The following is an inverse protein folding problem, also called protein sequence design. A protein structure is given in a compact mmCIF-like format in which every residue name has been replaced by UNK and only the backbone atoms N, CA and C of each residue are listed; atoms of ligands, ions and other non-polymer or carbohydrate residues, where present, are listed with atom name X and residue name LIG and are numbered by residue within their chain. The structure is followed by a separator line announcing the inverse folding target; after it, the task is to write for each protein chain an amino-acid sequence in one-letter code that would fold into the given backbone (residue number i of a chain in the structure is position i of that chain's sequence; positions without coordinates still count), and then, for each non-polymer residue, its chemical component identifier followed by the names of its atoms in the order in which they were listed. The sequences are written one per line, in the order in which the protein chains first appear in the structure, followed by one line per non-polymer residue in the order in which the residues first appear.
data_IF_692773829258
#
_entry.id   IF_692773829258
#
_cell.length_a   1.000
_cell.length_b   1.000
_cell.length_c   1.000
_cell.angle_alpha   90.00
_cell.angle_beta   90.00
_cell.angle_gamma   90.00
#
_symmetry.space_group_name_H-M   'P 1'
#
loop_
_entity.id
_entity.type
_entity.pdbx_description
1 polymer ?
#
# COMPACT_ATOMS: atom_id res chain seq x y z
N UNK A 1 5.56 17.18 3.44
CA UNK A 1 4.82 17.45 3.57
C UNK A 1 4.21 17.28 5.46
N UNK A 2 4.52 16.07 5.85
CA UNK A 2 3.91 15.99 6.89
C UNK A 2 4.68 15.63 8.18
N UNK A 3 6.01 15.23 7.44
CA UNK A 3 6.85 15.29 8.92
C UNK A 3 7.54 14.18 9.20
N UNK A 4 6.99 13.48 8.58
CA UNK A 4 7.76 12.13 8.88
C UNK A 4 9.38 11.66 8.49
N UNK A 5 10.11 11.42 9.76
CA UNK A 5 11.37 11.23 9.50
C UNK A 5 11.73 10.22 8.63
N UNK A 6 11.16 8.78 8.85
CA UNK A 6 11.39 7.67 8.06
C UNK A 6 10.01 7.07 7.25
N UNK A 7 10.46 6.39 6.06
CA UNK A 7 9.27 6.02 5.32
C UNK A 7 9.71 4.61 4.80
N UNK A 8 9.10 4.03 5.52
CA UNK A 8 9.66 1.71 4.93
C UNK A 8 8.38 1.37 3.99
N UNK A 9 8.69 1.23 2.54
CA UNK A 9 7.97 0.99 1.56
C UNK A 9 8.20 -0.65 1.74
N UNK A 10 6.99 -1.39 1.24
CA UNK A 10 6.93 -2.82 0.86
C UNK A 10 6.19 -2.99 -0.29
N UNK A 11 7.06 -3.86 -0.70
CA UNK A 11 6.66 -4.56 -2.04
C UNK A 11 6.90 -5.76 -2.60
N UNK A 12 6.66 -6.37 -3.75
CA UNK A 12 7.09 -7.62 -4.37
C UNK A 12 7.88 -7.41 -5.92
N UNK A 13 7.19 -5.79 -5.92
CA UNK A 13 7.37 -5.58 -7.86
C UNK A 13 8.36 -4.52 -7.79
N UNK A 14 9.65 -5.12 -8.30
CA UNK A 14 11.42 -4.54 -8.39
C UNK A 14 11.49 -3.42 -8.79
N UNK A 15 10.40 -2.34 -9.68
CA UNK A 15 10.30 -1.45 -10.94
C UNK A 15 9.67 -0.37 -9.34
N UNK A 16 8.57 -1.18 -8.80
CA UNK A 16 8.05 0.16 -7.37
C UNK A 16 8.98 0.37 -6.47
N UNK A 17 9.54 -0.93 -5.92
CA UNK A 17 10.57 -0.80 -5.13
C UNK A 17 12.12 0.02 -5.54
N UNK A 18 12.07 0.57 -6.92
CA UNK A 18 13.35 1.24 -7.12
C UNK A 18 12.69 2.90 -7.04
N UNK A 19 11.84 2.75 -7.66
CA UNK A 19 10.91 3.84 -8.14
C UNK A 19 10.69 4.77 -6.48
N UNK A 20 10.22 3.75 -5.74
CA UNK A 20 10.12 4.38 -3.83
C UNK A 20 11.52 4.81 -3.25
N UNK A 21 12.20 3.94 -3.82
CA UNK A 21 13.92 4.62 -3.39
C UNK A 21 13.88 6.07 -3.97
N UNK A 22 14.07 5.70 -5.55
CA UNK A 22 14.59 6.71 -5.78
C UNK A 22 14.24 8.15 -6.21
N UNK A 23 12.70 8.23 -5.99
CA UNK A 23 11.66 9.54 -6.07
C UNK A 23 11.46 9.88 -4.45
N UNK A 24 10.38 8.48 -4.02
CA UNK A 24 9.89 9.30 -2.60
C UNK A 24 11.05 8.98 -1.60
N UNK A 25 12.19 9.02 -1.86
CA UNK A 25 13.56 8.23 -0.85
C UNK A 25 13.20 7.36 0.71
N UNK A 26 11.93 6.58 0.15
CA UNK A 26 11.63 5.40 1.04
C UNK A 26 12.85 4.45 1.54
N UNK A 27 12.71 4.15 2.48
CA UNK A 27 13.39 3.14 2.56
C UNK A 27 13.03 1.72 2.11
N UNK A 28 13.19 0.33 1.40
CA UNK A 28 12.04 -0.89 1.35
C UNK A 28 12.42 -1.83 1.12
N UNK A 29 11.56 -2.94 1.86
CA UNK A 29 11.42 -4.38 2.00
C UNK A 29 10.91 -4.62 0.55
N UNK A 30 11.42 -6.06 0.16
CA UNK A 30 10.95 -7.16 -0.75
C UNK A 30 10.15 -8.15 0.03
N UNK A 31 9.27 -8.37 0.49
CA UNK A 31 8.43 -9.48 1.38
C UNK A 31 8.78 -11.05 0.96
N UNK A 32 9.25 -10.90 -0.37
CA UNK A 32 9.89 -12.46 -1.04
C UNK A 32 11.01 -12.86 -0.62
N UNK A 33 11.94 -11.85 -0.39
CA UNK A 33 13.27 -12.02 -0.08
C UNK A 33 13.36 -12.17 1.85
N UNK A 34 12.37 -11.44 2.41
CA UNK A 34 12.65 -11.52 4.02
C UNK A 34 11.47 -10.91 4.71
N UNK A 35 10.91 -11.63 5.53
CA UNK A 35 10.23 -11.43 6.54
C UNK A 35 10.04 -9.87 7.24
N UNK A 36 8.62 -9.23 6.25
CA UNK A 36 8.63 -7.76 6.55
C UNK A 36 8.65 -7.60 8.12
N UNK A 37 8.01 -8.72 8.84
CA UNK A 37 7.22 -8.11 10.45
C UNK A 37 8.63 -8.07 10.96
N UNK A 38 10.05 -9.08 10.83
CA UNK A 38 10.94 -9.34 11.35
C UNK A 38 11.73 -8.02 11.19
N UNK A 39 11.58 -7.91 9.99
CA UNK A 39 12.87 -6.62 9.24
C UNK A 39 12.21 -5.57 9.51
N UNK A 40 10.60 -4.96 9.78
CA UNK A 40 10.26 -3.94 10.51
C UNK A 40 10.80 -4.03 11.79
N UNK A 41 10.52 -5.11 13.10
CA UNK A 41 10.84 -5.69 14.23
C UNK A 41 12.66 -4.57 14.31
N UNK A 42 13.75 -5.20 13.40
CA UNK A 42 14.61 -4.96 13.71
C UNK A 42 14.87 -2.98 12.89
N UNK A 43 14.45 -2.85 11.90
CA UNK A 43 14.38 -1.48 11.53
C UNK A 43 14.00 -0.29 12.44
N UNK A 44 13.17 -0.93 13.85
CA UNK A 44 12.29 -0.21 14.46
C UNK A 44 13.07 -0.27 15.88
N UNK A 45 13.73 -0.93 16.22
CA UNK A 45 14.14 -1.38 17.52
C UNK A 45 13.63 -1.95 18.43
N UNK A 46 12.89 -2.77 17.36
CA UNK A 46 11.44 -3.88 18.44
C UNK A 46 10.13 -3.32 18.49
N UNK A 47 10.20 -1.76 18.47
CA UNK A 47 9.07 -1.23 18.61
C UNK A 47 7.98 -1.11 17.74
N UNK A 48 8.32 -1.74 16.40
CA UNK A 48 7.17 -1.12 15.14
C UNK A 48 6.93 0.45 15.16
N UNK A 49 6.60 0.58 13.58
CA UNK A 49 6.41 1.70 12.83
C UNK A 49 5.57 2.68 14.21
N UNK A 50 5.23 4.40 13.84
CA UNK A 50 4.61 4.50 14.49
C UNK A 50 2.76 5.36 13.71
N UNK A 51 3.45 4.50 12.81
CA UNK A 51 1.74 5.03 11.72
C UNK A 51 2.04 3.77 10.65
N UNK A 52 0.99 2.91 10.62
CA UNK A 52 1.27 1.68 9.39
C UNK A 52 0.07 2.26 8.26
N UNK A 53 0.65 2.16 6.84
CA UNK A 53 -1.07 2.62 5.71
C UNK A 53 -0.82 1.41 5.26
N UNK A 54 -1.96 0.66 5.16
CA UNK A 54 -2.49 -0.41 4.07
C UNK A 54 -2.96 0.65 2.73
N UNK A 55 -2.18 0.31 1.69
CA UNK A 55 -2.62 0.80 0.30
C UNK A 55 -2.67 -0.26 -0.52
N UNK A 56 -3.14 -1.46 -0.24
CA UNK A 56 -3.40 -2.70 -0.76
C UNK A 56 -4.57 -3.40 -1.10
N UNK A 57 -5.37 -3.43 -0.12
CA UNK A 57 -6.57 -3.71 -0.16
C UNK A 57 -6.94 -5.19 -0.69
N UNK A 58 -7.56 -5.78 -1.54
CA UNK A 58 -7.98 -6.60 -2.91
C UNK A 58 -6.90 -7.92 -3.03
N UNK A 59 -6.11 -6.66 -3.30
CA UNK A 59 -4.95 -7.01 -4.23
C UNK A 59 -3.88 -7.63 -3.57
N UNK A 60 -4.09 -7.71 -2.23
CA UNK A 60 -3.02 -8.60 -1.39
C UNK A 60 -2.46 -9.92 -1.19
N UNK A 61 -1.45 -10.24 -1.29
CA UNK A 61 -0.74 -11.54 -1.63
C UNK A 61 0.37 -11.89 -0.62
N UNK A 62 -0.90 -12.75 -0.03
CA UNK A 62 -0.16 -13.33 0.83
C UNK A 62 0.98 -15.16 0.69
N UNK A 63 2.22 -15.53 1.34
CA UNK A 63 2.88 -16.27 0.86
C UNK A 63 2.90 -17.22 2.47
N UNK A 64 2.86 -18.64 1.88
CA UNK A 64 2.31 -19.34 3.04
C UNK A 64 1.50 -20.26 2.72
N UNK A 65 0.65 -21.13 3.90
CA UNK A 65 -0.53 -22.37 3.95
C UNK A 65 -1.80 -20.86 4.15
N UNK A 66 -1.58 -19.88 4.34
CA UNK A 66 -2.89 -18.84 4.99
C UNK A 66 -2.82 -18.21 3.24
N UNK A 67 -1.70 -18.00 2.57
CA UNK A 67 -1.84 -17.11 1.30
C UNK A 67 -2.57 -18.12 0.22
N UNK A 68 -2.41 -19.65 0.48
CA UNK A 68 -3.31 -20.56 -0.39
C UNK A 68 -4.60 -20.65 -0.17
N UNK A 69 -4.53 -20.55 1.43
CA UNK A 69 -6.34 -20.96 1.88
C UNK A 69 -7.23 -19.63 1.38
N UNK A 70 -6.46 -18.62 1.51
CA UNK A 70 -7.38 -17.24 1.65
C UNK A 70 -7.27 -17.08 -0.55
N UNK A 71 -6.68 -17.27 -1.24
CA UNK A 71 -6.64 -17.45 -2.58
C UNK A 71 -7.82 -18.94 -3.11
N UNK A 72 -7.70 -19.98 -2.38
CA UNK A 72 -8.88 -20.98 -2.56
C UNK A 72 -10.25 -20.47 -2.27
N UNK A 73 -10.14 -20.37 -1.47
CA UNK A 73 -11.59 -19.72 -0.51
C UNK A 73 -12.08 -18.70 -1.61
N UNK A 74 -11.42 -17.22 -2.46
CA UNK A 74 -11.71 -16.52 -2.81
C UNK A 74 -12.13 -17.51 -4.33
N UNK A 75 -11.32 -18.03 -4.32
CA UNK A 75 -11.87 -18.97 -5.94
C UNK A 75 -13.27 -19.87 -5.59
N UNK A 76 -13.66 -19.71 -4.81
CA UNK A 76 -14.90 -20.82 -4.09
C UNK A 76 -16.42 -19.81 -3.60
N UNK A 77 -15.96 -18.32 -3.47
CA UNK A 77 -16.79 -17.43 -3.18
C UNK A 77 -17.03 -17.46 -1.28
N UNK A 78 -15.92 -17.98 -0.73
CA UNK A 78 -16.40 -18.37 0.48
C UNK A 78 -15.52 -17.28 1.38
N UNK A 79 -14.94 -15.81 0.21
CA UNK A 79 -14.21 -15.39 1.47
C UNK A 79 -13.71 -14.03 0.13
N UNK A 80 -14.42 -12.72 0.30
CA UNK A 80 -14.01 -12.04 -0.41
C UNK A 80 -13.08 -11.04 -0.63
N UNK A 81 -12.18 -10.87 0.28
CA UNK A 81 -10.92 -10.20 0.43
C UNK A 81 -10.07 -10.74 0.95
N UNK A 82 -8.85 -10.09 0.94
CA UNK A 82 -7.64 -10.86 1.56
C UNK A 82 -6.79 -9.75 2.35
N UNK A 83 -7.11 -10.28 3.94
CA UNK A 83 -6.48 -9.28 4.60
C UNK A 83 -5.51 -9.51 5.29
N UNK A 84 -4.69 -10.06 4.39
CA UNK A 84 -3.17 -10.26 4.78
C UNK A 84 -2.82 -9.34 5.55
N UNK A 85 -2.54 -7.87 4.49
CA UNK A 85 -1.49 -6.74 4.61
C UNK A 85 -2.26 -5.80 6.12
N UNK A 86 -3.70 -6.02 6.39
CA UNK A 86 -4.56 -5.79 7.17
C UNK A 86 -4.14 -6.05 8.48
N UNK A 87 -3.59 -7.82 8.88
CA UNK A 87 -3.66 -8.38 9.76
C UNK A 87 -1.84 -8.31 10.37
N UNK A 88 -1.20 -7.75 9.41
CA UNK A 88 0.24 -7.23 9.25
C UNK A 88 0.41 -6.18 9.70
N UNK A 89 -0.31 -5.20 9.43
CA UNK A 89 -0.16 -4.31 10.12
C UNK A 89 -0.76 -3.75 11.10
N UNK A 90 -1.96 -4.38 11.90
CA UNK A 90 -1.85 -4.62 12.97
C UNK A 90 -0.41 -5.39 14.09
N UNK A 91 -0.30 -5.83 13.46
CA UNK A 91 0.58 -6.79 14.14
C UNK A 91 2.00 -6.26 14.47
N UNK A 92 1.90 -5.36 13.28
CA UNK A 92 3.76 -4.32 13.34
C UNK A 92 3.46 -3.18 13.60
N UNK A 93 2.66 -2.86 13.90
CA UNK A 93 2.39 -1.35 14.32
C UNK A 93 2.51 -1.46 16.15
N UNK A 94 3.44 0.08 16.53
CA UNK A 94 3.75 0.37 17.78
C UNK A 94 2.24 0.25 18.58
N UNK A 95 2.46 -0.61 19.61
CA UNK A 95 1.53 0.54 20.73
C UNK A 95 1.28 1.60 20.78
N UNK A 96 0.36 2.48 20.86
CA UNK A 96 -0.54 3.60 20.56
C UNK A 96 -0.39 4.25 19.27
N UNK A 97 -0.34 3.29 17.98
CA UNK A 97 -0.35 3.92 16.88
C UNK A 97 -1.13 4.09 16.50
N UNK A 98 -1.17 4.63 14.53
CA UNK A 98 -2.49 4.35 14.05
C UNK A 98 -2.41 3.76 12.72
N UNK A 99 -3.44 2.91 12.58
CA UNK A 99 -3.64 2.07 11.19
C UNK A 99 -4.76 3.01 10.08
N UNK A 100 -4.13 3.76 9.37
CA UNK A 100 -4.86 3.86 7.84
C UNK A 100 -5.13 2.77 6.78
N UNK A 101 -6.06 2.50 6.67
CA UNK A 101 -7.12 2.04 5.76
C UNK A 101 -6.97 2.89 4.51
N UNK A 102 -6.48 2.89 3.14
CA UNK A 102 -6.96 3.07 1.64
C UNK A 102 -7.08 2.12 0.79
N UNK A 103 -6.32 0.85 1.03
CA UNK A 103 -6.44 -0.48 -0.02
C UNK A 103 -7.68 0.16 0.32
N UNK A 104 -8.71 -1.06 -0.80
CA UNK A 104 -9.99 -1.24 -1.05
C UNK A 104 -10.65 -2.72 -0.47
N UNK A 105 -11.51 -2.79 0.47
CA UNK A 105 -11.75 -3.91 1.08
C UNK A 105 -13.81 -3.78 0.58
N UNK A 106 -13.80 -5.16 -0.34
CA UNK A 106 -15.49 -4.70 -0.41
C UNK A 106 -16.46 -5.84 0.09
N UNK A 107 -16.08 -7.07 1.01
CA UNK A 107 -16.79 -7.57 1.72
C UNK A 107 -16.42 -8.11 2.94
N UNK A 108 -16.72 -9.44 3.65
CA UNK A 108 -16.33 -9.38 4.92
C UNK A 108 -14.91 -9.66 5.17
N UNK A 109 -13.76 -9.55 6.38
CA UNK A 109 -12.75 -9.87 6.57
C UNK A 109 -12.55 -10.75 7.77
N UNK A 110 -12.18 -11.52 8.04
CA UNK A 110 -11.87 -12.74 9.34
C UNK A 110 -10.63 -13.07 9.92
N UNK A 111 -10.27 -13.55 10.93
CA UNK A 111 -9.39 -13.60 11.59
C UNK A 111 -8.29 -12.84 11.78
N UNK A 112 -9.06 -11.28 12.30
CA UNK A 112 -8.39 -10.32 12.12
C UNK A 112 -8.07 -10.57 13.79
N UNK A 113 -6.45 -9.74 14.17
CA UNK A 113 -6.19 -10.05 15.23
C UNK A 113 -6.81 -8.76 16.40
N UNK A 114 -7.71 -9.01 17.01
CA UNK A 114 -8.14 -7.77 17.64
C UNK A 114 -7.83 -7.97 19.37
N UNK A 115 -7.14 -8.95 19.38
CA UNK A 115 -6.60 -8.58 20.57
C UNK A 115 -5.52 -7.98 20.87
N UNK A 116 -4.70 -8.13 19.70
CA UNK A 116 -3.59 -7.26 19.44
C UNK A 116 -3.85 -5.72 19.09
N UNK A 117 -5.13 -5.91 18.52
CA UNK A 117 -5.60 -4.49 18.54
C UNK A 117 -5.62 -3.58 19.57
N UNK A 118 -6.60 -4.58 20.38
CA UNK A 118 -6.90 -3.57 21.94
C UNK A 118 -5.47 -3.79 22.57
N UNK A 119 -5.03 -4.49 22.25
CA UNK A 119 -3.99 -4.57 24.01
C UNK A 119 -2.82 -3.34 23.02
N UNK A 120 -2.72 -3.29 22.45
CA UNK A 120 -1.67 -2.23 21.44
C UNK A 120 -2.36 -0.84 21.92
N UNK A 121 -3.80 -0.66 22.00
CA UNK A 121 -4.44 0.31 21.52
C UNK A 121 -4.42 1.07 20.26
N UNK A 122 -4.52 0.65 19.54
CA UNK A 122 -4.13 1.32 17.89
C UNK A 122 -5.27 2.23 17.63
N UNK A 123 -5.29 2.83 17.06
CA UNK A 123 -6.19 3.99 16.16
C UNK A 123 -6.42 3.90 15.02
N UNK A 124 -7.63 3.20 14.59
CA UNK A 124 -7.78 2.78 12.82
C UNK A 124 -8.25 3.92 12.42
N UNK A 125 -8.10 4.18 11.48
CA UNK A 125 -8.99 5.23 9.77
C UNK A 125 -9.09 4.45 8.66
N UNK A 126 -10.10 4.52 8.34
CA UNK A 126 -10.39 4.10 6.92
C UNK A 126 -11.17 5.37 5.78
N UNK A 127 -11.48 4.41 4.60
CA UNK A 127 -12.43 5.51 3.91
C UNK A 127 -11.62 5.67 2.44
N UNK A 128 -12.64 5.88 1.67
CA UNK A 128 -12.55 6.69 0.35
C UNK A 128 -11.79 8.19 0.25
N UNK A 129 -10.61 8.20 -0.56
CA UNK A 129 -10.19 9.71 -0.52
C UNK A 129 -11.33 10.50 -0.50
N UNK A 130 -11.34 11.32 0.61
CA UNK A 130 -11.67 12.75 0.52
C UNK A 130 -11.65 13.92 -0.02
N UNK A 131 -11.48 13.87 -1.55
CA UNK A 131 -11.27 15.09 -2.54
C UNK A 131 -11.53 16.25 -1.86
N UNK A 132 -12.55 16.21 -1.44
CA UNK A 132 -12.44 18.24 -1.45
C UNK A 132 -12.52 18.57 -0.50
N UNK A 133 -11.76 17.77 0.67
CA UNK A 133 -11.56 17.92 1.62
C UNK A 133 -9.51 18.41 1.49
N UNK A 134 -9.06 17.79 0.80
CA UNK A 134 -7.70 17.48 0.56
C UNK A 134 -7.37 18.77 -0.85
N UNK A 135 -8.09 18.16 -2.10
CA UNK A 135 -7.42 18.54 -3.69
C UNK A 135 -7.10 19.73 -3.32
N UNK A 136 -7.64 21.03 -2.82
CA UNK A 136 -7.15 22.43 -2.59
C UNK A 136 -5.99 22.24 -2.18
N UNK A 137 -5.83 21.62 -0.92
CA UNK A 137 -4.40 21.87 -0.28
C UNK A 137 -3.04 21.17 -1.50
N UNK A 138 -3.11 19.78 -1.91
CA UNK A 138 -2.34 19.21 -2.97
C UNK A 138 -2.31 20.11 -3.93
N UNK A 139 -3.22 21.22 -4.16
CA UNK A 139 -2.80 21.57 -6.02
C UNK A 139 -1.90 22.75 -5.19
N UNK A 140 -1.92 23.27 -4.35
CA UNK A 140 -1.05 24.89 -3.93
C UNK A 140 0.19 24.37 -3.39
N UNK A 141 0.14 22.80 -3.03
CA UNK A 141 1.59 22.22 -2.86
C UNK A 141 2.35 22.38 -4.53
N UNK A 142 1.96 21.69 -5.27
CA UNK A 142 2.06 21.34 -6.80
C UNK A 142 2.42 22.87 -7.23
N UNK A 143 1.74 23.95 -6.95
CA UNK A 143 1.95 25.07 -7.68
C UNK A 143 2.93 25.63 -7.03
N UNK A 144 3.05 25.58 -5.96
CA UNK A 144 4.38 25.89 -5.20
C UNK A 144 5.60 25.30 -5.34
N UNK A 145 5.66 24.13 -6.09
CA UNK A 145 6.78 23.68 -6.22
C UNK A 145 7.45 22.35 -4.69
N UNK A 146 6.10 22.66 -3.56
CA UNK A 146 6.54 21.74 -2.76
C UNK A 146 6.05 20.41 -3.48
N UNK A 147 6.14 19.99 -3.74
CA UNK A 147 5.67 18.39 -4.96
C UNK A 147 5.70 18.57 -6.12
N UNK A 148 6.04 17.77 -6.96
CA UNK A 148 6.00 17.03 -8.03
C UNK A 148 5.75 15.90 -8.35
N UNK A 149 4.42 15.24 -8.37
CA UNK A 149 4.17 13.91 -8.64
C UNK A 149 4.72 13.28 -10.11
N UNK A 150 5.40 14.30 -11.00
CA UNK A 150 5.24 13.77 -12.63
C UNK A 150 6.21 12.45 -12.76
N UNK A 151 6.86 12.54 -11.84
CA UNK A 151 8.01 10.95 -11.82
C UNK A 151 7.26 9.33 -11.80
N UNK A 152 5.88 9.54 -11.04
CA UNK A 152 4.93 8.36 -11.01
C UNK A 152 4.45 7.98 -12.26
N UNK A 153 4.25 9.18 -13.34
CA UNK A 153 3.47 8.64 -14.79
C UNK A 153 4.87 7.94 -15.71
N UNK A 154 4.99 6.82 -15.76
CA UNK A 154 5.79 5.91 -16.29
C UNK A 154 5.64 5.97 -17.95
N UNK A 155 4.17 6.30 -18.25
CA UNK A 155 3.65 5.72 -19.56
C UNK A 155 2.75 7.25 -19.91
N UNK A 156 3.06 7.36 -21.15
CA UNK A 156 2.28 8.06 -21.62
C UNK A 156 1.67 8.12 -23.01
N UNK A 157 0.31 8.10 -23.20
CA UNK A 157 -0.41 7.31 -24.37
C UNK A 157 -1.44 8.52 -24.84
N UNK A 158 -1.83 8.37 -26.11
CA UNK A 158 -3.08 9.37 -26.58
C UNK A 158 -4.51 8.42 -25.98
N UNK A 159 -5.33 9.21 -25.77
CA UNK A 159 -6.43 8.63 -25.26
C UNK A 159 -7.28 7.67 -26.36
N UNK A 160 -6.71 7.57 -27.55
CA UNK A 160 -7.30 6.35 -28.48
C UNK A 160 -6.55 4.98 -28.34
N UNK A 161 -5.66 4.97 -27.21
CA UNK A 161 -4.52 3.73 -26.95
C UNK A 161 -5.45 3.38 -25.44
N UNK A 162 -6.48 3.55 -24.51
CA UNK A 162 -6.59 3.46 -23.39
C UNK A 162 -6.29 2.11 -22.88
N UNK A 163 -7.28 1.37 -24.10
CA UNK A 163 -7.17 -0.19 -23.73
C UNK A 163 -5.94 -0.47 -23.64
N UNK A 164 -4.53 -0.34 -24.77
CA UNK A 164 -3.12 -0.49 -24.23
C UNK A 164 -2.44 -0.21 -22.96
N UNK A 165 -3.14 1.40 -22.55
CA UNK A 165 -2.70 1.40 -21.24
C UNK A 165 -3.22 0.30 -20.07
N UNK A 166 -4.52 0.26 -20.12
CA UNK A 166 -4.96 -1.07 -19.08
C UNK A 166 -4.64 -2.10 -19.34
N UNK A 167 -3.55 -2.49 -20.51
CA UNK A 167 -3.02 -4.30 -21.08
C UNK A 167 -1.65 -3.68 -20.18
N UNK A 168 -1.18 -2.96 -19.97
CA UNK A 168 0.31 -2.75 -19.67
C UNK A 168 0.29 -2.56 -18.33
N UNK A 169 -0.76 -1.49 -17.65
CA UNK A 169 -0.99 -1.91 -16.27
C UNK A 169 -1.34 -2.93 -15.43
N UNK A 170 -2.41 -3.81 -15.76
CA UNK A 170 -3.21 -4.60 -15.54
C UNK A 170 -1.67 -5.72 -15.44
N UNK A 171 -0.92 -5.47 -16.24
CA UNK A 171 -0.04 -6.99 -16.55
C UNK A 171 1.47 -6.76 -15.75
N UNK A 172 1.50 -5.64 -15.76
CA UNK A 172 2.55 -4.74 -14.95
C UNK A 172 3.89 -4.79 -16.13
N UNK A 173 3.48 -4.75 -17.41
CA UNK A 173 4.99 -4.79 -18.27
C UNK A 173 5.53 -3.57 -18.70
N UNK A 174 6.33 -3.75 -18.76
CA UNK A 174 7.72 -2.29 -19.22
C UNK A 174 7.66 -1.12 -17.96
N UNK A 175 7.96 -2.00 -16.51
CA UNK A 175 7.83 -1.24 -15.70
C UNK A 175 6.44 -0.34 -15.06
N UNK A 176 5.29 -0.57 -15.89
CA UNK A 176 4.18 0.48 -15.54
C UNK A 176 3.88 0.40 -14.06
N UNK A 177 4.20 1.74 -13.94
CA UNK A 177 3.18 2.06 -12.56
C UNK A 177 1.87 3.26 -12.73
N UNK A 178 1.91 4.22 -13.52
CA UNK A 178 1.27 4.94 -13.86
C UNK A 178 0.84 5.12 -15.19
N UNK A 179 -0.08 5.31 -15.82
CA UNK A 179 -0.36 5.66 -17.28
C UNK A 179 -0.69 7.00 -17.55
N UNK A 180 -0.71 7.71 -18.02
CA UNK A 180 -1.39 9.39 -18.58
C UNK A 180 -1.68 8.90 -20.05
N UNK A 181 -3.50 9.12 -20.03
CA UNK A 181 -3.86 9.52 -21.42
C UNK A 181 -3.87 10.68 -21.43
N UNK A 182 -3.73 10.93 -22.73
CA UNK A 182 -3.63 12.85 -23.40
C UNK A 182 -4.83 12.41 -24.41
N UNK A 183 -5.30 13.85 -24.21
CA UNK A 183 -6.90 13.67 -25.04
C UNK A 183 -6.64 13.62 -26.61
#
# INVERSE_FOLDING_TARGET
MLGAERVIGIDRVPHRLQLAKDFAKAETINYEEVDAGEALKEMTGGRGPDACIDAVGMEAHGMGLEGFYDEAKQKVGLETDRPTVLRQVMLACRKGGTLSIMGVYAGFVDKMPMGAFMNKGLTLKTGQMHGQKYMPRLLESIVAGEVDPSAVFTHRLPLAEAKQGFELFKHKKDGCVKVLLLP
#
